data_IF_678227006063
#
_entry.id   IF_678227006063
#
_cell.length_a   1.000
_cell.length_b   1.000
_cell.length_c   1.000
_cell.angle_alpha   90.00
_cell.angle_beta   90.00
_cell.angle_gamma   90.00
#
_symmetry.space_group_name_H-M   'P 1'
#
loop_
_entity.id
_entity.type
_entity.pdbx_description
1 polymer ?
#
# COMPACT_ATOMS: atom_id res chain seq x y z
N UNK A 1 -49.48 33.78 -4.51
CA UNK A 1 -48.38 34.26 -3.81
C UNK A 1 -47.80 33.20 -3.55
N UNK A 2 -46.96 32.08 -4.17
CA UNK A 2 -46.33 30.58 -3.73
C UNK A 2 -44.73 31.41 -3.80
N UNK A 3 -44.66 31.06 -2.89
CA UNK A 3 -42.95 31.26 -2.68
C UNK A 3 -42.75 29.46 -3.49
N UNK A 4 -41.32 29.65 -4.75
CA UNK A 4 -40.89 28.75 -4.30
C UNK A 4 -39.59 28.66 -3.91
N UNK A 5 -39.35 28.15 -2.72
CA UNK A 5 -37.79 28.33 -2.36
C UNK A 5 -37.05 27.05 -2.78
N UNK A 6 -36.05 27.24 -3.92
CA UNK A 6 -35.06 26.41 -4.54
C UNK A 6 -34.24 26.39 -3.93
N UNK A 7 -34.47 24.81 -3.35
CA UNK A 7 -33.01 24.15 -2.87
C UNK A 7 -31.90 24.27 -3.60
N UNK A 8 -30.75 24.82 -3.68
CA UNK A 8 -29.86 24.54 -4.61
C UNK A 8 -29.07 23.32 -3.83
N UNK A 9 -29.15 21.94 -4.61
CA UNK A 9 -28.05 20.85 -4.65
C UNK A 9 -27.20 21.25 -4.47
N UNK A 10 -26.62 21.28 -3.29
CA UNK A 10 -25.19 21.55 -2.99
C UNK A 10 -24.56 19.95 -3.62
N UNK A 11 -23.52 20.36 -4.65
CA UNK A 11 -22.13 19.58 -5.10
C UNK A 11 -21.56 19.29 -4.34
N UNK A 12 -21.24 18.01 -3.88
CA UNK A 12 -20.23 17.55 -3.11
C UNK A 12 -18.74 17.34 -3.93
N UNK A 13 -17.77 18.44 -3.23
CA UNK A 13 -16.74 19.21 -3.84
C UNK A 13 -16.01 17.86 -4.59
N UNK A 14 -15.85 17.89 -5.73
CA UNK A 14 -14.92 16.94 -6.59
C UNK A 14 -13.81 16.26 -5.77
N UNK A 15 -13.64 14.66 -5.47
CA UNK A 15 -12.18 14.51 -4.57
C UNK A 15 -11.08 14.58 -5.36
N UNK A 16 -10.50 14.82 -4.22
CA UNK A 16 -9.15 15.42 -4.91
C UNK A 16 -8.36 14.29 -5.43
N UNK A 17 -7.82 13.98 -6.49
CA UNK A 17 -7.34 12.60 -7.12
C UNK A 17 -6.02 12.43 -6.30
N UNK A 18 -5.91 11.38 -5.52
CA UNK A 18 -5.23 10.88 -4.72
C UNK A 18 -3.54 10.45 -5.36
N UNK A 19 -3.86 9.69 -6.41
CA UNK A 19 -3.31 9.27 -7.04
C UNK A 19 -3.26 9.17 -8.37
N UNK A 20 -2.44 9.80 -9.76
CA UNK A 20 -2.67 9.83 -11.34
C UNK A 20 -3.10 8.52 -11.74
N UNK A 21 -2.06 7.82 -11.00
CA UNK A 21 -1.49 6.39 -11.33
C UNK A 21 -2.94 5.36 -11.39
N UNK A 22 -3.88 5.98 -10.62
CA UNK A 22 -4.64 4.92 -10.60
C UNK A 22 -5.84 5.06 -11.24
N UNK A 23 -5.58 4.44 -12.28
CA UNK A 23 -6.29 4.20 -13.65
C UNK A 23 -5.71 3.35 -14.17
N UNK A 24 -6.72 2.58 -14.98
CA UNK A 24 -6.19 1.43 -16.35
C UNK A 24 -5.46 2.24 -17.48
N UNK A 25 -6.01 3.56 -18.25
CA UNK A 25 -5.13 3.98 -18.81
C UNK A 25 -3.67 4.65 -18.92
N UNK A 26 -3.37 5.35 -17.55
CA UNK A 26 -2.29 5.46 -16.96
C UNK A 26 -1.18 4.37 -16.79
N UNK A 27 -1.53 3.80 -15.80
CA UNK A 27 -0.96 2.19 -16.06
C UNK A 27 -0.14 1.50 -16.93
N UNK A 28 -1.58 1.76 -18.03
CA UNK A 28 -1.11 0.81 -19.29
C UNK A 28 0.22 1.33 -20.66
N UNK A 29 -0.22 2.81 -19.42
CA UNK A 29 0.55 3.98 -20.76
C UNK A 29 1.75 4.08 -20.20
N UNK A 30 2.36 3.91 -18.99
CA UNK A 30 3.05 3.37 -18.19
C UNK A 30 3.82 2.25 -18.44
N UNK A 31 3.64 1.19 -18.31
CA UNK A 31 3.90 -0.28 -18.41
C UNK A 31 4.66 0.28 -20.32
N UNK A 32 3.70 0.51 -20.89
CA UNK A 32 4.29 0.79 -22.55
C UNK A 32 5.01 1.38 -23.12
N UNK A 33 5.68 2.51 -21.92
CA UNK A 33 6.42 3.80 -21.88
C UNK A 33 7.78 3.03 -21.84
N UNK A 34 8.03 1.67 -20.96
CA UNK A 34 9.21 1.27 -20.56
C UNK A 34 9.25 -0.18 -21.03
N UNK A 35 8.16 -0.38 -22.09
CA UNK A 35 8.16 -1.39 -22.46
C UNK A 35 8.32 -2.83 -21.93
N UNK A 36 7.30 -2.51 -20.32
CA UNK A 36 7.14 -3.74 -19.63
C UNK A 36 5.75 -4.48 -19.82
N UNK A 37 5.90 -6.01 -19.70
CA UNK A 37 4.46 -6.55 -19.46
C UNK A 37 4.53 -6.98 -18.29
N UNK A 38 2.69 -7.31 -17.44
CA UNK A 38 2.68 -7.48 -16.42
C UNK A 38 3.34 -8.93 -16.14
N UNK A 39 4.15 -9.23 -15.08
CA UNK A 39 4.64 -10.39 -14.09
C UNK A 39 3.42 -11.13 -13.60
N UNK A 40 3.21 -12.50 -14.22
CA UNK A 40 2.12 -13.53 -13.38
C UNK A 40 3.11 -14.22 -12.49
N UNK A 41 4.38 -14.59 -12.45
CA UNK A 41 5.19 -14.85 -11.70
C UNK A 41 5.45 -14.57 -10.58
N UNK A 42 4.94 -12.61 -10.59
CA UNK A 42 5.72 -11.82 -9.37
C UNK A 42 4.04 -11.69 -8.64
N UNK A 43 3.13 -11.91 -9.12
CA UNK A 43 2.01 -11.29 -8.30
C UNK A 43 1.32 -10.04 -8.78
N UNK A 44 1.88 -9.83 -10.03
CA UNK A 44 2.10 -8.25 -10.14
C UNK A 44 0.34 -8.18 -10.31
N UNK A 45 -0.08 -7.45 -9.82
CA UNK A 45 -1.60 -6.72 -9.99
C UNK A 45 -1.66 -5.85 -9.81
N UNK A 46 -1.84 -4.42 -10.32
CA UNK A 46 -1.86 -3.11 -10.25
C UNK A 46 -3.07 -2.39 -9.88
N UNK A 47 -3.08 -1.86 -8.85
CA UNK A 47 -4.50 -0.99 -8.42
C UNK A 47 -4.50 0.34 -9.74
N UNK A 48 -5.55 -0.05 -9.88
CA UNK A 48 -6.52 0.90 -11.09
C UNK A 48 -7.13 1.90 -10.41
N UNK A 49 -7.72 2.02 -9.21
CA UNK A 49 -9.22 2.65 -8.52
C UNK A 49 -8.72 3.98 -7.29
N UNK A 50 -8.44 4.76 -7.77
CA UNK A 50 -8.22 5.83 -6.77
C UNK A 50 -9.03 5.87 -5.48
N UNK A 51 -9.87 5.46 -5.60
CA UNK A 51 -11.41 5.38 -4.49
C UNK A 51 -10.99 4.53 -3.44
N UNK A 52 -10.44 3.23 -3.75
CA UNK A 52 -9.61 2.13 -3.32
C UNK A 52 -8.31 2.75 -2.10
N UNK A 53 -7.13 3.84 -3.23
CA UNK A 53 -6.35 4.47 -2.61
C UNK A 53 -6.57 5.13 -1.70
N UNK A 54 -7.40 6.38 -2.04
CA UNK A 54 -8.24 7.32 -1.14
C UNK A 54 -8.53 6.35 0.29
N UNK A 55 -9.31 4.96 0.72
CA UNK A 55 -9.15 4.45 1.83
C UNK A 55 -8.58 3.87 2.11
N UNK A 56 -7.33 3.66 1.45
CA UNK A 56 -6.14 3.33 2.20
C UNK A 56 -5.58 4.61 3.21
N UNK A 57 -5.25 5.26 2.24
CA UNK A 57 -5.06 6.44 3.41
C UNK A 57 -5.60 6.76 4.05
N UNK A 58 -6.57 6.96 4.05
CA UNK A 58 -7.65 7.38 5.34
C UNK A 58 -7.43 5.99 6.49
N UNK A 59 -7.07 5.05 6.18
CA UNK A 59 -6.97 3.81 7.10
C UNK A 59 -5.51 4.12 7.88
N UNK A 60 -5.03 4.66 7.09
CA UNK A 60 -3.36 4.51 6.77
C UNK A 60 -2.86 5.66 8.36
N UNK A 61 -3.94 7.17 7.87
CA UNK A 61 -3.80 8.03 9.04
C UNK A 61 -2.55 8.60 8.94
N UNK A 62 -2.57 8.98 7.52
CA UNK A 62 -0.90 9.43 7.25
C UNK A 62 -0.59 11.27 7.92
N UNK A 63 0.43 11.15 8.83
CA UNK A 63 0.78 13.27 8.54
C UNK A 63 1.91 12.89 8.56
N UNK A 64 2.44 14.26 8.30
CA UNK A 64 3.68 15.11 7.79
C UNK A 64 5.17 14.53 8.35
N UNK A 65 5.17 13.85 9.61
CA UNK A 65 5.86 13.06 10.47
C UNK A 65 6.55 11.87 10.26
N UNK A 66 5.33 11.10 9.88
CA UNK A 66 5.75 9.52 9.02
C UNK A 66 6.54 9.50 8.58
N UNK A 67 7.39 8.41 8.46
CA UNK A 67 7.74 7.58 7.63
C UNK A 67 7.33 6.49 7.19
N UNK A 68 7.12 5.80 5.96
CA UNK A 68 6.01 4.81 5.57
C UNK A 68 6.80 3.71 5.11
N UNK A 69 6.68 2.16 5.48
CA UNK A 69 7.65 1.11 4.55
C UNK A 69 6.35 0.52 3.42
N UNK A 70 6.73 0.68 2.10
CA UNK A 70 5.80 -0.09 1.49
C UNK A 70 6.67 -1.54 1.07
N UNK A 71 6.12 -2.21 0.50
CA UNK A 71 6.80 -3.29 0.06
C UNK A 71 6.03 -3.79 -1.22
N UNK A 72 6.85 -3.65 -2.41
CA UNK A 72 6.05 -4.08 -3.97
C UNK A 72 5.34 -3.12 -4.30
N UNK A 73 5.87 -1.72 -4.37
CA UNK A 73 4.91 -0.69 -4.91
C UNK A 73 4.40 -0.79 -6.19
N UNK A 74 4.99 -1.22 -7.30
CA UNK A 74 4.90 -1.69 -8.38
C UNK A 74 5.45 -0.88 -9.36
N UNK A 75 4.38 -0.21 -10.04
CA UNK A 75 4.76 1.57 -11.05
C UNK A 75 4.53 2.91 -9.84
N UNK A 76 4.22 2.68 -8.31
CA UNK A 76 4.30 3.69 -7.81
C UNK A 76 2.98 4.17 -7.27
N UNK A 77 1.98 3.62 -7.64
CA UNK A 77 0.52 3.46 -7.75
C UNK A 77 0.39 4.14 -6.30
N UNK A 78 0.86 3.46 -5.27
CA UNK A 78 0.19 3.62 -3.88
C UNK A 78 1.34 4.88 -3.17
N UNK A 79 2.27 4.80 -3.66
CA UNK A 79 3.53 5.20 -3.33
C UNK A 79 3.69 6.94 -3.69
N UNK A 80 3.13 7.33 -5.01
CA UNK A 80 2.25 8.64 -5.13
C UNK A 80 1.67 9.12 -4.27
N UNK A 81 0.03 8.81 -4.03
CA UNK A 81 -0.27 8.87 -3.17
C UNK A 81 -0.25 9.12 -1.88
N UNK A 82 0.86 8.43 -1.29
CA UNK A 82 2.12 8.90 0.20
C UNK A 82 2.50 9.43 0.01
N UNK A 83 3.51 9.91 -0.85
CA UNK A 83 4.59 10.92 -0.96
C UNK A 83 3.88 12.35 -0.62
N UNK A 84 3.31 12.86 -0.95
CA UNK A 84 2.67 14.10 -0.68
C UNK A 84 1.99 14.21 1.21
N UNK A 85 2.22 13.46 1.91
CA UNK A 85 1.39 13.21 2.75
C UNK A 85 2.13 12.97 4.37
N UNK A 86 3.38 12.66 3.97
CA UNK A 86 4.21 12.32 4.96
C UNK A 86 5.70 12.84 4.67
N UNK A 87 6.58 12.36 5.56
CA UNK A 87 7.91 12.87 5.60
C UNK A 87 8.73 11.83 4.31
N UNK A 88 8.65 10.90 4.43
CA UNK A 88 9.34 10.41 3.77
C UNK A 88 8.70 8.56 3.28
N UNK A 89 8.79 8.54 2.23
CA UNK A 89 8.64 6.85 1.95
C UNK A 89 9.84 6.07 1.08
N UNK A 90 9.76 5.00 1.98
CA UNK A 90 10.70 3.90 1.89
C UNK A 90 9.80 2.87 1.25
N UNK A 91 10.20 2.12 -0.30
CA UNK A 91 9.90 1.22 -0.49
C UNK A 91 10.82 -0.12 -0.67
N UNK A 92 10.40 -1.31 -0.96
CA UNK A 92 11.34 -2.16 -1.06
C UNK A 92 10.86 -3.02 -2.38
N UNK A 93 11.45 -3.26 -3.34
CA UNK A 93 11.28 -3.69 -4.55
C UNK A 93 11.69 -5.11 -5.16
N UNK A 94 11.21 -5.85 -5.71
CA UNK A 94 11.75 -7.25 -5.86
C UNK A 94 12.64 -6.94 -7.79
N UNK A 95 11.51 -6.51 -8.56
CA UNK A 95 11.52 -6.47 -9.69
C UNK A 95 12.20 -5.14 -10.01
N UNK A 96 13.92 -5.47 -10.90
CA UNK A 96 14.43 -4.72 -11.16
C UNK A 96 14.56 -3.61 -12.31
N UNK A 97 13.07 -4.31 -13.04
CA UNK A 97 13.19 -3.39 -14.50
C UNK A 97 11.71 -2.04 -13.69
N UNK A 98 11.49 -2.17 -12.86
CA UNK A 98 10.77 -1.01 -11.36
C UNK A 98 11.09 0.03 -11.79
N UNK A 99 12.67 -0.17 -11.45
CA UNK A 99 13.46 1.04 -10.68
C UNK A 99 13.25 2.12 -11.67
N UNK A 100 13.64 1.97 -13.05
CA UNK A 100 13.52 3.25 -13.79
C UNK A 100 11.90 4.00 -13.54
N UNK A 101 11.13 2.80 -13.80
CA UNK A 101 9.68 3.41 -13.72
C UNK A 101 9.18 3.88 -12.32
N UNK A 102 9.88 3.59 -11.33
CA UNK A 102 9.36 4.63 -10.14
C UNK A 102 10.70 5.62 -9.74
N UNK A 103 11.81 6.08 -10.36
CA UNK A 103 12.69 6.63 -10.60
C UNK A 103 11.61 7.65 -11.15
N UNK A 104 10.96 7.50 -12.23
CA UNK A 104 10.11 8.47 -12.98
C UNK A 104 8.70 8.97 -12.31
N UNK A 105 7.77 7.74 -11.81
CA UNK A 105 6.73 8.22 -11.13
C UNK A 105 6.89 8.55 -10.00
N UNK A 106 7.68 8.56 -9.58
CA UNK A 106 7.99 8.98 -7.97
C UNK A 106 8.93 10.22 -7.99
N UNK A 107 9.37 11.44 -9.16
CA UNK A 107 10.09 12.16 -9.29
C UNK A 107 9.85 13.50 -9.33
N UNK A 108 8.65 13.69 -9.27
CA UNK A 108 7.89 14.72 -8.21
C UNK A 108 7.63 15.18 -7.02
N UNK A 109 8.10 14.39 -6.40
CA UNK A 109 8.17 14.36 -4.56
C UNK A 109 9.84 13.28 -4.45
N UNK A 110 10.62 13.04 -5.38
CA UNK A 110 11.65 12.48 -5.49
C UNK A 110 12.31 12.75 -3.81
N UNK A 111 12.78 13.72 -3.55
CA UNK A 111 13.87 14.05 -2.44
C UNK A 111 12.84 13.51 -0.79
N UNK A 112 11.72 12.57 -0.97
CA UNK A 112 11.07 12.45 -0.10
C UNK A 112 10.96 10.33 -0.03
N UNK A 113 11.24 10.62 -1.19
CA UNK A 113 11.38 8.67 -1.98
C UNK A 113 12.35 7.88 -1.82
N UNK A 114 12.47 6.48 -0.81
CA UNK A 114 13.41 5.91 -1.01
C UNK A 114 13.20 4.97 -1.60
N UNK A 115 14.11 3.84 -2.04
CA UNK A 115 13.78 3.06 -2.92
C UNK A 115 15.28 1.69 -2.50
N UNK A 116 14.90 0.54 -1.37
CA UNK A 116 15.52 -0.84 -1.52
C UNK A 116 15.21 -1.89 -2.52
N UNK A 117 16.46 -2.08 -3.58
CA UNK A 117 16.15 -3.15 -4.62
C UNK A 117 16.32 -4.54 -3.48
N UNK A 118 15.28 -5.04 -4.16
CA UNK A 118 15.71 -7.04 -3.62
C UNK A 118 14.51 -7.36 -3.32
N UNK A 119 14.67 -8.16 -1.93
CA UNK A 119 13.60 -9.54 -1.59
C UNK A 119 13.14 -9.00 -0.06
N UNK A 120 12.41 -8.64 0.14
CA UNK A 120 11.67 -7.62 1.34
C UNK A 120 11.73 -8.64 2.61
N UNK A 121 11.39 -10.08 1.93
CA UNK A 121 12.17 -11.13 2.96
C UNK A 121 13.28 -11.27 3.84
N UNK A 122 14.53 -10.60 3.02
CA UNK A 122 15.74 -10.42 3.45
C UNK A 122 15.84 -8.98 3.58
N UNK A 123 15.03 -7.89 3.30
CA UNK A 123 15.00 -6.10 4.13
C UNK A 123 15.21 -7.21 5.66
N UNK A 124 15.97 -5.75 6.35
CA UNK A 124 16.84 -5.23 7.46
C UNK A 124 16.43 -3.73 7.81
N UNK A 125 16.15 -3.61 9.24
CA UNK A 125 16.16 -2.02 9.57
C UNK A 125 17.25 -1.03 8.85
N UNK A 126 18.23 -2.06 9.34
CA UNK A 126 19.91 -0.75 8.83
C UNK A 126 19.60 -0.82 7.33
N UNK A 127 19.25 -1.37 5.91
CA UNK A 127 19.37 -1.01 5.25
C UNK A 127 18.49 -0.39 4.84
N UNK A 128 16.79 -0.38 5.02
CA UNK A 128 16.21 0.82 5.27
C UNK A 128 16.88 2.27 5.63
N UNK A 129 17.47 2.14 6.98
CA UNK A 129 17.88 3.60 7.20
C UNK A 129 18.55 4.06 6.69
N UNK A 130 19.99 3.24 6.08
CA UNK A 130 21.28 3.61 5.17
C UNK A 130 19.94 4.37 3.90
N UNK A 131 19.06 3.41 3.13
CA UNK A 131 18.25 3.93 2.21
C UNK A 131 17.67 5.82 2.68
N UNK A 132 17.15 5.81 3.77
CA UNK A 132 16.41 6.94 4.30
C UNK A 132 17.45 8.00 4.84
N UNK A 133 18.40 7.57 5.17
CA UNK A 133 19.68 8.59 5.51
C UNK A 133 20.54 9.19 4.08
N UNK A 134 20.28 8.23 2.78
CA UNK A 134 20.91 8.55 1.64
C UNK A 134 19.70 9.38 1.19
N UNK A 135 18.64 10.24 1.29
CA UNK A 135 17.36 11.52 1.02
C UNK A 135 17.29 12.55 2.17
N UNK A 136 17.90 12.49 3.19
CA UNK A 136 18.05 13.32 4.61
C UNK A 136 16.96 13.16 5.45
N UNK A 137 16.59 11.44 5.30
CA UNK A 137 15.69 11.27 6.19
C UNK A 137 16.46 10.57 7.45
N UNK A 138 16.30 10.69 8.69
CA UNK A 138 17.04 10.10 10.17
C UNK A 138 15.82 9.44 10.71
N UNK A 139 14.65 9.11 10.46
CA UNK A 139 13.60 8.65 10.79
C UNK A 139 13.69 7.61 10.36
N UNK A 140 13.27 6.45 11.14
CA UNK A 140 12.70 4.75 11.06
C UNK A 140 11.07 4.68 10.62
N UNK A 141 11.25 3.93 9.93
CA UNK A 141 8.89 3.79 9.43
C UNK A 141 8.80 3.29 10.33
N UNK A 142 7.64 4.40 10.59
CA UNK A 142 6.46 4.46 11.30
C UNK A 142 5.04 3.57 11.14
N UNK A 143 5.02 3.39 9.70
CA UNK A 143 3.81 2.84 9.63
C UNK A 143 4.16 1.90 7.90
N UNK A 144 3.99 0.87 8.54
CA UNK A 144 3.61 -0.15 6.94
C UNK A 144 2.31 -0.13 6.38
N UNK A 145 2.59 0.43 4.76
CA UNK A 145 0.98 0.97 3.96
C UNK A 145 1.55 0.21 2.59
N UNK A 146 0.81 -1.29 2.28
CA UNK A 146 1.40 -1.51 1.24
C UNK A 146 0.25 -2.25 0.36
N UNK A 147 0.16 -2.34 -0.75
CA UNK A 147 -0.36 -3.47 -1.45
C UNK A 147 0.63 -5.17 -1.35
N UNK A 148 0.45 -5.73 -0.68
CA UNK A 148 1.14 -6.65 -0.78
C UNK A 148 1.35 -7.79 -1.99
N UNK A 149 2.13 -8.87 -2.04
CA UNK A 149 2.56 -9.90 -2.68
C UNK A 149 2.19 -10.81 -1.98
N UNK A 150 1.03 -11.36 -3.00
CA UNK A 150 -0.03 -12.40 -2.05
C UNK A 150 0.93 -13.71 -1.53
N UNK A 151 1.70 -14.24 -2.34
CA UNK A 151 2.31 -15.14 -2.02
C UNK A 151 3.31 -15.58 -0.82
N UNK A 152 3.28 -14.00 -0.49
CA UNK A 152 4.43 -13.62 0.70
C UNK A 152 3.62 -12.67 1.74
N UNK A 153 2.74 -12.76 1.68
CA UNK A 153 1.82 -11.33 2.50
C UNK A 153 2.42 -11.54 4.09
N UNK A 154 1.50 -12.95 4.05
CA UNK A 154 1.39 -13.40 5.51
C UNK A 154 2.54 -14.03 6.19
N UNK A 155 3.61 -13.94 5.70
CA UNK A 155 4.72 -13.33 6.20
C UNK A 155 5.80 -12.91 6.45
N UNK A 156 5.52 -11.85 5.16
CA UNK A 156 5.69 -10.59 5.82
C UNK A 156 5.35 -10.10 6.35
N UNK A 157 4.07 -9.86 6.98
CA UNK A 157 2.93 -8.91 8.07
C UNK A 157 3.73 -9.37 9.43
N UNK A 158 4.16 -10.68 9.78
CA UNK A 158 4.43 -10.95 11.04
C UNK A 158 5.88 -10.65 11.27
N UNK A 159 6.46 -10.25 9.87
CA UNK A 159 8.14 -10.34 9.79
C UNK A 159 8.15 -9.08 10.04
N UNK A 160 7.71 -8.20 9.61
CA UNK A 160 7.85 -6.82 10.24
C UNK A 160 7.33 -5.94 11.23
N UNK A 161 6.03 -7.11 11.68
CA UNK A 161 5.66 -6.15 13.30
C UNK A 161 6.18 -6.90 13.93
N UNK A 162 7.23 -8.28 13.78
CA UNK A 162 8.44 -9.08 14.88
C UNK A 162 9.52 -8.28 15.30
N UNK A 163 9.78 -7.52 13.88
CA UNK A 163 11.40 -7.11 13.50
C UNK A 163 11.62 -5.66 13.58
N UNK A 164 10.36 -4.78 13.48
CA UNK A 164 10.59 -3.67 13.23
C UNK A 164 9.83 -2.73 14.43
N UNK A 165 10.58 -2.08 15.34
CA UNK A 165 9.69 -1.99 16.75
C UNK A 165 9.24 -0.42 16.96
N UNK A 166 9.46 0.17 15.59
CA UNK A 166 9.28 1.67 15.79
C UNK A 166 8.04 1.51 14.43
N UNK A 167 7.27 0.14 14.49
CA UNK A 167 5.99 0.30 13.44
C UNK A 167 5.01 0.11 14.41
N UNK A 168 4.12 1.37 14.02
CA UNK A 168 2.73 1.55 15.33
C UNK A 168 1.67 1.38 14.51
N UNK A 169 1.55 0.91 12.88
CA UNK A 169 0.62 0.87 12.37
C UNK A 169 1.15 0.20 11.04
N UNK A 170 0.41 -0.56 10.83
CA UNK A 170 0.36 -1.49 9.54
C UNK A 170 -1.11 -1.37 9.20
N UNK A 171 -0.97 -0.79 7.48
CA UNK A 171 -2.26 -1.09 6.65
C UNK A 171 -1.90 -1.68 5.09
N UNK A 172 -2.88 -2.96 4.92
CA UNK A 172 -2.06 -4.18 4.16
C UNK A 172 -3.31 -4.56 3.58
N UNK A 173 -3.03 -4.32 2.22
CA UNK A 173 -3.79 -5.44 1.27
C UNK A 173 -3.68 -6.32 0.96
N UNK A 174 -4.16 -7.88 0.90
CA UNK A 174 -3.91 -8.91 0.77
C UNK A 174 -5.09 -9.84 0.48
N UNK A 175 -5.33 -11.39 0.08
CA UNK A 175 -5.70 -12.15 -0.03
C UNK A 175 -7.35 -12.00 0.99
N UNK A 176 -8.23 -12.04 0.52
CA UNK A 176 -9.37 -12.26 1.54
C UNK A 176 -9.42 -13.31 2.47
N UNK A 177 -9.00 -14.33 1.71
CA UNK A 177 -8.84 -15.61 2.75
C UNK A 177 -7.93 -15.38 3.85
N UNK A 178 -6.37 -14.51 3.37
CA UNK A 178 -5.69 -14.37 4.45
C UNK A 178 -6.00 -13.02 5.29
N UNK A 179 -6.51 -12.08 5.21
CA UNK A 179 -8.00 -11.13 6.13
C UNK A 179 -8.73 -11.99 6.85
N UNK A 180 -9.20 -13.16 6.44
CA UNK A 180 -9.73 -13.68 7.50
C UNK A 180 -9.12 -14.60 8.40
N UNK A 181 -8.21 -15.02 7.66
CA UNK A 181 -7.35 -15.68 9.17
C UNK A 181 -6.51 -14.03 10.02
N UNK A 182 -6.21 -12.90 9.46
CA UNK A 182 -6.10 -11.78 10.39
C UNK A 182 -7.05 -11.91 11.21
N UNK A 183 -8.05 -11.58 10.43
CA UNK A 183 -9.01 -10.98 11.71
C UNK A 183 -10.32 -12.10 12.09
N UNK A 184 -9.72 -13.24 12.16
CA UNK A 184 -10.48 -14.25 12.96
C UNK A 184 -10.42 -14.34 14.58
N UNK A 185 -11.70 -14.35 15.02
CA UNK A 185 -12.14 -14.42 16.71
C UNK A 185 -11.72 -15.74 16.99
N UNK A 186 -11.46 -16.14 18.65
CA UNK A 186 -11.00 -17.19 19.19
C UNK A 186 -12.48 -18.57 18.68
N UNK A 187 -12.38 -19.30 18.34
CA UNK A 187 -13.61 -20.30 18.35
C UNK A 187 -14.27 -20.02 16.78
N UNK A 188 -13.86 -19.19 15.79
CA UNK A 188 -14.22 -19.33 14.13
C UNK A 188 -13.17 -20.14 13.55
N UNK A 189 -13.79 -21.09 12.61
CA UNK A 189 -12.80 -21.51 11.88
C UNK A 189 -11.66 -21.44 11.24
N UNK A 190 -11.43 -20.17 10.94
CA UNK A 190 -10.13 -19.28 10.44
C UNK A 190 -9.33 -19.08 11.25
N UNK A 191 -9.78 -19.43 12.53
CA UNK A 191 -8.26 -18.97 14.12
C UNK A 191 -7.74 -20.17 14.11
N UNK A 192 -6.65 -19.49 13.97
CA UNK A 192 -5.18 -20.72 13.82
C UNK A 192 -4.03 -19.92 14.75
N UNK A 193 -2.87 -20.55 14.55
CA UNK A 193 -2.03 -20.21 14.76
C UNK A 193 -0.92 -18.91 14.23
N UNK A 194 -1.42 -18.38 13.29
CA UNK A 194 -1.33 -17.48 12.60
C UNK A 194 -1.93 -16.49 13.00
N UNK A 195 -3.21 -16.35 13.72
CA UNK A 195 -4.21 -15.46 14.17
C UNK A 195 -3.39 -15.32 15.59
N UNK A 196 -2.82 -16.26 16.45
CA UNK A 196 -2.76 -16.01 17.43
C UNK A 196 -1.39 -15.38 17.48
N UNK A 197 -0.49 -15.64 16.90
CA UNK A 197 0.92 -15.25 16.73
C UNK A 197 0.76 -14.10 16.76
N UNK A 198 -0.03 -13.47 15.36
CA UNK A 198 -0.51 -11.90 15.13
C UNK A 198 -0.62 -11.02 16.40
N UNK A 199 -1.50 -11.89 17.00
CA UNK A 199 -2.13 -11.00 18.24
C UNK A 199 -1.35 -10.55 19.11
N UNK A 200 -0.33 -10.96 19.74
CA UNK A 200 0.86 -10.63 20.74
C UNK A 200 1.37 -9.18 19.47
N UNK A 201 1.43 -8.81 18.83
CA UNK A 201 2.31 -7.79 18.12
C UNK A 201 1.68 -6.83 17.41
N UNK A 202 -0.20 -7.16 17.57
CA UNK A 202 -0.84 -5.88 16.80
C UNK A 202 -2.63 -6.36 16.92
N UNK A 203 -3.12 -5.17 17.07
CA UNK A 203 -4.89 -5.45 17.35
C UNK A 203 -5.12 -4.95 15.72
N UNK A 204 -6.35 -6.05 15.18
CA UNK A 204 -7.25 -5.02 13.90
C UNK A 204 -7.75 -4.27 14.20
N UNK A 205 -8.17 -3.59 13.69
CA UNK A 205 -9.14 -2.34 13.76
C UNK A 205 -9.68 -1.55 12.73
N UNK A 206 -9.32 -2.26 11.48
CA UNK A 206 -9.96 -1.89 10.51
C UNK A 206 -9.79 -3.11 9.24
N UNK A 207 -11.07 -3.10 8.77
CA UNK A 207 -10.81 -3.80 7.67
C UNK A 207 -12.02 -3.81 6.25
N UNK A 208 -11.83 -3.79 5.32
CA UNK A 208 -12.77 -3.58 3.97
C UNK A 208 -12.22 -4.16 2.72
N UNK A 209 -12.93 -4.41 1.78
CA UNK A 209 -12.72 -5.81 1.02
C UNK A 209 -12.40 -5.22 -0.76
N UNK A 210 -12.03 -5.48 -1.25
CA UNK A 210 -11.34 -4.89 -2.83
C UNK A 210 -11.56 -6.22 -3.76
N UNK A 211 -12.29 -6.29 -4.28
CA UNK A 211 -13.05 -6.96 -5.37
C UNK A 211 -11.74 -6.54 -6.80
N UNK A 212 -11.62 -8.05 -7.85
CA UNK A 212 -10.47 -8.12 -8.55
C UNK A 212 -10.70 -6.78 -9.91
N UNK A 213 -11.71 -6.19 -10.13
CA UNK A 213 -12.07 -5.34 -11.15
C UNK A 213 -11.04 -3.86 -10.75
N UNK A 214 -10.77 -3.75 -9.33
CA UNK A 214 -10.00 -2.88 -8.88
C UNK A 214 -8.40 -3.08 -9.32
N UNK A 215 -7.95 -3.85 -9.82
CA UNK A 215 -7.31 -4.56 -10.42
C UNK A 215 -6.77 -4.24 -12.06
N UNK A 216 -4.91 -4.33 -12.39
CA UNK A 216 -5.13 -4.84 -13.82
C UNK A 216 -3.95 -5.36 -13.80
N UNK A 217 -3.65 -6.46 -14.21
CA UNK A 217 -4.74 -7.24 -14.30
C UNK A 217 -5.49 -7.62 -13.26
N UNK A 218 -6.81 -8.13 -13.61
CA UNK A 218 -7.59 -8.47 -12.41
C UNK A 218 -7.01 -9.84 -11.58
N UNK A 219 -6.92 -9.69 -10.11
CA UNK A 219 -6.48 -11.55 -9.81
C UNK A 219 -7.70 -12.03 -9.76
N UNK A 220 -7.46 -13.85 -9.57
CA UNK A 220 -8.78 -14.58 -9.35
C UNK A 220 -9.61 -14.82 -8.29
N UNK A 221 -8.94 -13.60 -7.35
CA UNK A 221 -9.57 -13.57 -5.79
C UNK A 221 -9.91 -12.50 -5.62
N UNK A 222 -10.86 -12.41 -4.30
CA UNK A 222 -11.03 -10.84 -3.55
C UNK A 222 -9.47 -10.78 -3.01
N UNK A 223 -9.17 -9.60 -2.98
CA UNK A 223 -8.63 -8.45 -1.45
C UNK A 223 -9.24 -8.08 -0.81
N UNK A 224 -8.95 -8.07 0.70
CA UNK A 224 -9.13 -7.34 1.26
C UNK A 224 -8.10 -6.64 2.15
N UNK A 225 -8.34 -4.82 2.10
CA UNK A 225 -7.33 -4.46 3.03
C UNK A 225 -7.52 -4.35 5.11
N UNK A 226 -6.58 -4.78 5.34
CA UNK A 226 -6.79 -4.65 7.09
C UNK A 226 -5.78 -4.03 7.45
N UNK A 227 -6.19 -2.79 8.54
CA UNK A 227 -5.37 -1.97 9.82
C UNK A 227 -5.03 -2.93 10.76
N UNK A 228 -3.96 -3.42 11.39
CA UNK A 228 -3.61 -3.56 12.21
C UNK A 228 -2.68 -2.48 13.34
#
# INVERSE_FOLDING_TARGET
MSDQTNRAAGATPARECCSPLACVRETRATLEQFGLATKHRLGQNFLVNDAVIARILEQAELGADDVVLEVGPGIGTLTVGMLPRVRAVCSIEADRELEPVLAQTCARDGERFALVMGDALKATPQVVGERLAGIGCDRMPSKLVSNLPYQVAATLILRFLQGWECLDRAVVMVQAEVADRICACPGSRTYGAYTAKLALYGTVTGRFEVGPGNFMPPPHVDSAVVRI
#
